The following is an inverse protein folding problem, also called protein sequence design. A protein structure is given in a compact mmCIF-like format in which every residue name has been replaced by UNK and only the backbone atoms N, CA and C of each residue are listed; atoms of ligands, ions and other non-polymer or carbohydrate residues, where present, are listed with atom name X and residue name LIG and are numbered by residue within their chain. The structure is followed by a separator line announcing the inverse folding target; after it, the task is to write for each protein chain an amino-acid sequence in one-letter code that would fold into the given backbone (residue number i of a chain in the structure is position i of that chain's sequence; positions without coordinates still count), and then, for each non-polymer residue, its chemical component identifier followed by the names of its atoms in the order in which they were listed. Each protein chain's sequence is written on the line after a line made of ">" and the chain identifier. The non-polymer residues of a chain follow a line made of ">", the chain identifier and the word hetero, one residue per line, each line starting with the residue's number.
data_IF_836767719995
#
_entry.id   IF_836767719995
#
_cell.length_a   1.000
_cell.length_b   1.000
_cell.length_c   1.000
_cell.angle_alpha   90.00
_cell.angle_beta   90.00
_cell.angle_gamma   90.00
#
_symmetry.space_group_name_H-M   'P 1'
#
loop_
_entity.id
_entity.type
_entity.pdbx_description
1 polymer ?
#
# COMPACT_ATOMS: atom_id res chain seq x y z
N UNK A 1 5.99 4.66 -7.24
CA UNK A 1 5.17 5.51 -6.02
C UNK A 1 4.09 6.46 -6.98
N UNK A 2 4.63 6.48 -8.19
CA UNK A 2 3.51 7.72 -9.16
C UNK A 2 2.29 7.07 -9.18
N UNK A 3 1.53 6.03 -9.26
CA UNK A 3 0.49 5.08 -9.58
C UNK A 3 -0.82 5.79 -8.89
N UNK A 4 -0.09 5.87 -7.51
CA UNK A 4 -1.31 6.39 -6.64
C UNK A 4 -1.43 7.94 -6.73
N UNK A 5 -2.51 8.72 -6.77
CA UNK A 5 -2.94 10.08 -6.68
C UNK A 5 -2.72 10.11 -5.26
N UNK A 6 -2.28 11.38 -5.06
CA UNK A 6 -2.43 11.70 -4.04
C UNK A 6 -3.26 12.29 -2.87
N UNK A 7 -4.28 12.56 -3.51
CA UNK A 7 -5.35 12.50 -2.98
C UNK A 7 -6.26 11.32 -2.30
N UNK A 8 -5.74 10.25 -3.03
CA UNK A 8 -5.87 8.93 -2.46
C UNK A 8 -4.49 8.83 -1.36
N UNK A 9 -3.94 8.93 -1.16
CA UNK A 9 -2.69 9.15 -0.11
C UNK A 9 -3.19 9.52 0.98
N UNK A 10 -4.05 10.86 0.78
CA UNK A 10 -3.78 11.96 1.81
C UNK A 10 -5.57 11.34 2.76
N UNK A 11 -6.24 10.79 1.70
CA UNK A 11 -7.52 10.34 2.35
C UNK A 11 -7.57 8.90 2.89
N UNK A 12 -6.75 7.90 2.52
CA UNK A 12 -5.97 6.78 3.54
C UNK A 12 -5.32 7.34 4.79
N UNK A 13 -4.57 8.33 4.32
CA UNK A 13 -3.52 9.01 5.92
C UNK A 13 -4.65 9.03 6.84
N UNK A 14 -5.56 10.37 6.37
CA UNK A 14 -7.00 10.88 7.38
C UNK A 14 -7.56 10.01 7.60
N UNK A 15 -8.02 8.40 7.05
CA UNK A 15 -8.57 7.72 7.52
C UNK A 15 -8.17 7.09 8.74
N UNK A 16 -6.90 6.91 8.44
CA UNK A 16 -5.76 5.90 9.33
C UNK A 16 -5.80 7.19 10.65
N UNK A 17 -5.46 8.19 10.45
CA UNK A 17 -5.42 9.31 11.67
C UNK A 17 -6.51 8.89 12.45
N UNK A 18 -7.90 9.09 11.84
CA UNK A 18 -9.14 9.07 12.51
C UNK A 18 -9.28 7.92 13.24
N UNK A 19 -8.85 6.99 12.79
CA UNK A 19 -9.08 5.43 13.38
C UNK A 19 -8.44 5.44 14.52
N UNK A 20 -6.88 5.64 14.22
CA UNK A 20 -6.16 5.78 15.36
C UNK A 20 -6.72 6.47 16.84
N UNK A 21 -6.96 7.95 16.51
CA UNK A 21 -8.04 8.55 17.67
C UNK A 21 -9.18 8.01 17.96
N UNK A 22 -10.03 7.58 17.18
CA UNK A 22 -11.07 6.68 17.43
C UNK A 22 -10.43 5.57 18.32
N UNK A 23 -9.58 5.13 18.42
CA UNK A 23 -9.80 3.79 19.51
C UNK A 23 -9.15 4.14 20.54
N UNK A 24 -9.86 3.74 21.21
CA UNK A 24 -9.20 3.72 22.81
C UNK A 24 -8.43 3.17 23.27
N UNK A 25 -7.88 2.43 22.92
CA UNK A 25 -6.59 1.44 23.44
C UNK A 25 -5.34 1.95 22.90
N UNK A 26 -5.57 3.34 21.76
CA UNK A 26 -4.71 3.99 21.36
C UNK A 26 -4.45 5.42 22.23
N UNK A 27 -5.48 6.11 22.38
CA UNK A 27 -5.37 6.67 23.39
C UNK A 27 -4.57 6.79 24.92
N UNK A 28 -3.76 7.77 24.83
CA UNK A 28 -2.68 7.62 25.76
C UNK A 28 -1.28 6.99 25.43
N UNK A 29 -1.16 6.52 24.19
CA UNK A 29 -0.22 6.25 23.52
C UNK A 29 1.14 7.16 23.08
N UNK A 30 2.63 6.70 23.24
CA UNK A 30 3.07 7.81 22.91
C UNK A 30 3.18 7.77 20.94
N UNK A 31 2.92 9.84 20.73
CA UNK A 31 3.06 10.14 19.49
C UNK A 31 3.44 9.16 18.13
N UNK A 32 5.05 8.76 18.66
CA UNK A 32 5.75 8.12 17.98
C UNK A 32 5.16 6.48 17.60
N UNK A 33 4.97 6.15 18.34
CA UNK A 33 4.18 4.68 18.28
C UNK A 33 2.57 4.86 17.31
N UNK A 34 1.52 5.73 17.67
CA UNK A 34 0.76 6.44 16.83
C UNK A 34 1.02 5.93 15.18
N UNK A 35 2.40 7.24 15.00
CA UNK A 35 3.08 7.38 14.14
C UNK A 35 3.60 6.19 13.27
N UNK A 36 4.23 5.08 13.88
CA UNK A 36 4.52 3.93 13.37
C UNK A 36 3.24 3.29 12.93
N UNK A 37 2.46 2.95 13.57
CA UNK A 37 1.21 2.26 13.08
C UNK A 37 0.47 3.25 12.09
N UNK A 38 0.62 4.14 11.86
CA UNK A 38 -0.43 4.77 10.60
C UNK A 38 0.84 4.71 9.32
N UNK A 39 1.96 4.50 9.51
CA UNK A 39 2.77 4.12 8.58
C UNK A 39 2.78 2.94 8.11
N UNK A 40 2.37 2.10 8.86
CA UNK A 40 2.66 0.34 8.99
C UNK A 40 1.12 -0.11 7.93
N UNK A 41 0.41 0.75 8.72
CA UNK A 41 -1.21 0.82 7.45
C UNK A 41 -1.00 1.07 6.37
N UNK A 42 -0.22 2.71 6.16
CA UNK A 42 0.13 2.97 4.77
C UNK A 42 0.65 1.86 3.41
N UNK A 43 1.61 1.48 4.80
CA UNK A 43 2.58 0.58 3.68
C UNK A 43 1.48 -0.95 3.39
N UNK A 44 1.12 -1.45 4.53
CA UNK A 44 -0.03 -2.35 4.03
C UNK A 44 -1.27 -1.85 2.91
N UNK A 45 -1.71 -0.76 2.44
CA UNK A 45 -2.38 -0.20 1.60
C UNK A 45 -1.49 -0.04 0.31
N UNK A 46 -0.42 0.38 0.29
CA UNK A 46 0.24 0.31 -1.14
C UNK A 46 1.10 -0.97 -1.46
N UNK A 47 0.66 -2.03 -0.41
CA UNK A 47 1.48 -3.25 -0.70
C UNK A 47 -0.03 -3.98 -1.81
N UNK A 48 -1.32 -3.44 -1.03
CA UNK A 48 -2.91 -4.41 -1.67
C UNK A 48 -3.17 -3.52 -2.67
N UNK A 49 -2.56 -2.41 -2.41
CA UNK A 49 -3.41 -1.61 -3.82
C UNK A 49 -2.74 -1.15 -5.24
N UNK A 50 -1.58 -1.45 -5.16
CA UNK A 50 -0.50 -1.03 -6.10
C UNK A 50 -0.05 -2.06 -6.99
N UNK A 51 0.05 -2.09 -7.84
CA UNK A 51 0.76 -3.82 -8.88
C UNK A 51 1.71 -3.80 -8.71
N UNK A 52 2.37 -3.01 -8.21
CA UNK A 52 4.06 -3.39 -8.57
C UNK A 52 4.80 -4.00 -7.11
N UNK A 53 3.77 -3.52 -5.82
CA UNK A 53 4.29 -4.05 -4.13
C UNK A 53 3.55 -5.23 -4.34
N UNK A 54 2.68 -5.66 -4.69
CA UNK A 54 1.73 -6.93 -4.38
C UNK A 54 2.73 -8.34 -4.56
N UNK A 55 2.63 -9.17 -3.95
CA UNK A 55 3.46 -10.73 -4.13
C UNK A 55 2.60 -11.37 -5.52
N UNK A 56 4.00 -11.55 -6.20
CA UNK A 56 3.58 -11.92 -7.68
C UNK A 56 2.79 -13.86 -7.51
N UNK A 57 1.60 -13.60 -8.58
CA UNK A 57 0.76 -15.03 -8.19
C UNK A 57 2.11 -16.56 -8.11
N UNK A 58 2.46 -16.19 -8.88
CA UNK A 58 2.85 -17.36 -9.45
C UNK A 58 4.70 -17.69 -8.34
N UNK A 59 4.84 -16.96 -7.49
CA UNK A 59 5.66 -16.72 -6.49
C UNK A 59 5.79 -15.71 -5.31
N UNK A 60 5.10 -16.31 -4.19
CA UNK A 60 4.53 -15.46 -3.32
C UNK A 60 6.00 -14.90 -2.76
N UNK A 61 7.40 -15.03 -2.89
CA UNK A 61 8.72 -14.91 -2.17
C UNK A 61 9.49 -13.21 -2.85
N UNK A 62 8.27 -13.10 -3.88
CA UNK A 62 9.33 -11.88 -4.77
C UNK A 62 7.25 -10.55 -5.19
N UNK A 63 8.10 -9.55 -5.14
CA UNK A 63 6.81 -8.60 -5.76
C UNK A 63 6.80 -8.91 -7.17
N UNK A 64 5.68 -8.69 -7.59
CA UNK A 64 6.03 -7.92 -8.98
C UNK A 64 6.53 -6.81 -9.42
N UNK A 65 7.26 -5.71 -9.40
CA UNK A 65 7.72 -5.26 -9.24
C UNK A 65 9.33 -6.27 -9.59
N UNK A 66 9.58 -6.97 -8.67
CA UNK A 66 11.21 -7.50 -8.50
C UNK A 66 11.04 -8.86 -9.20
N UNK A 67 10.24 -9.60 -9.59
CA UNK A 67 9.62 -10.18 -11.02
C UNK A 67 10.14 -9.53 -12.52
N UNK A 68 9.41 -8.49 -12.30
CA UNK A 68 9.57 -7.49 -13.71
C UNK A 68 11.01 -7.08 -14.09
N UNK A 69 11.65 -6.62 -12.73
CA UNK A 69 13.16 -6.55 -12.79
C UNK A 69 14.33 -7.48 -13.14
N UNK A 70 13.70 -8.79 -12.90
CA UNK A 70 14.04 -9.99 -13.24
C UNK A 70 14.06 -10.57 -14.34
N UNK A 71 13.51 -9.89 -14.70
CA UNK A 71 13.36 -10.51 -16.65
C UNK A 71 13.98 -9.08 -17.20
N UNK A 72 13.41 -7.88 -16.91
CA UNK A 72 14.20 -6.64 -17.99
C UNK A 72 13.74 -6.08 -16.89
N UNK A 73 14.85 -5.13 -16.56
CA UNK A 73 15.14 -3.72 -15.99
C UNK A 73 14.33 -2.68 -16.51
N UNK A 74 14.26 -2.87 -17.61
CA UNK A 74 13.74 -1.26 -18.56
C UNK A 74 12.14 -1.74 -18.74
N UNK A 75 11.66 -2.81 -18.80
CA UNK A 75 10.42 -3.46 -18.75
C UNK A 75 8.99 -1.92 -17.85
N UNK A 76 8.16 -1.19 -18.20
CA UNK A 76 7.34 -0.69 -17.28
C UNK A 76 5.87 -1.08 -17.43
N UNK A 77 5.03 -1.63 -16.68
CA UNK A 77 3.48 -1.43 -17.00
C UNK A 77 3.22 -0.13 -17.06
N UNK A 78 2.15 0.42 -18.17
CA UNK A 78 1.71 1.29 -18.85
C UNK A 78 0.14 1.42 -18.32
N UNK A 79 -0.06 0.16 -18.05
CA UNK A 79 -1.63 0.19 -17.18
C UNK A 79 -2.07 -1.17 -17.11
N UNK A 80 -2.69 -1.51 -16.58
CA UNK A 80 -3.94 -2.56 -15.99
C UNK A 80 -5.12 -2.49 -16.17
N UNK A 81 -6.43 -3.02 -16.93
CA UNK A 81 -7.69 -3.33 -16.40
C UNK A 81 -8.17 -4.87 -15.93
N UNK A 82 -8.55 -4.67 -14.34
CA UNK A 82 -9.42 -5.88 -14.32
C UNK A 82 -10.84 -5.94 -14.43
N UNK A 83 -11.22 -6.78 -14.81
CA UNK A 83 -13.12 -7.11 -14.95
C UNK A 83 -13.61 -7.92 -14.42
N UNK A 84 -13.94 -7.99 -13.30
CA UNK A 84 -14.76 -9.25 -12.53
C UNK A 84 -16.52 -8.92 -12.23
N UNK A 85 -16.74 -10.27 -13.05
CA UNK A 85 -18.06 -10.25 -12.70
C UNK A 85 -18.79 -10.32 -10.85
N UNK A 86 -19.68 -9.80 -10.80
CA UNK A 86 -19.69 -9.56 -9.18
C UNK A 86 -20.42 -11.02 -8.57
#
# INVERSE_FOLDING_TARGET
>A
AGSVPTATVERERAIVTEQIAADPKMAGKPAEMITKIADGKLNAFFKEQTLLAQAFVKDGGKSVADYIKSVDADVKVTGFKRVALG
#
